data_IF_821633349230
#
_entry.id   IF_821633349230
#
_cell.length_a   1.000
_cell.length_b   1.000
_cell.length_c   1.000
_cell.angle_alpha   90.00
_cell.angle_beta   90.00
_cell.angle_gamma   90.00
#
_symmetry.space_group_name_H-M   'P 1'
#
loop_
_entity.id
_entity.type
_entity.pdbx_description
1 polymer ?
#
# COMPACT_ATOMS: atom_id res chain seq x y z
N UNK A 1 9.67 9.33 19.80
CA UNK A 1 8.84 7.94 19.94
C UNK A 1 10.01 6.91 20.26
N UNK A 2 10.04 6.50 21.40
CA UNK A 2 11.03 4.99 21.11
C UNK A 2 10.52 3.98 20.72
N UNK A 3 11.25 3.82 19.35
CA UNK A 3 11.19 1.98 18.69
C UNK A 3 11.87 1.31 18.39
N UNK A 4 11.82 -0.04 19.31
CA UNK A 4 12.00 -1.25 19.84
C UNK A 4 12.28 -1.46 17.99
N UNK A 5 13.10 -1.58 17.51
CA UNK A 5 13.87 -2.53 16.30
C UNK A 5 14.60 -3.55 16.13
N UNK A 6 13.90 -5.01 15.65
CA UNK A 6 14.48 -6.18 16.06
C UNK A 6 15.10 -6.36 14.49
N UNK A 7 16.31 -7.02 14.72
CA UNK A 7 16.92 -8.24 13.35
C UNK A 7 16.87 -9.56 13.94
N UNK A 8 16.03 -10.41 13.17
CA UNK A 8 16.04 -12.00 14.16
C UNK A 8 17.17 -12.85 13.14
N UNK A 9 17.75 -12.52 12.27
CA UNK A 9 18.39 -13.35 11.49
C UNK A 9 20.27 -13.11 11.64
N UNK A 10 20.94 -14.42 10.98
CA UNK A 10 22.27 -14.29 11.52
C UNK A 10 23.13 -13.32 11.50
N UNK A 11 23.70 -13.16 12.16
CA UNK A 11 25.32 -11.67 11.88
C UNK A 11 25.98 -11.96 12.90
N UNK A 12 27.45 -11.68 12.83
CA UNK A 12 27.95 -11.15 13.92
C UNK A 12 27.97 -9.66 14.72
N UNK A 13 28.18 -8.95 13.64
CA UNK A 13 27.75 -7.35 14.86
C UNK A 13 26.30 -6.93 13.89
N UNK A 14 25.49 -5.80 14.01
CA UNK A 14 24.63 -5.78 13.38
C UNK A 14 24.63 -4.08 13.75
N UNK A 15 24.56 -3.10 12.79
CA UNK A 15 23.52 -1.63 12.70
C UNK A 15 23.09 -1.59 12.03
N UNK A 16 22.66 -0.23 12.44
CA UNK A 16 21.01 0.27 11.70
C UNK A 16 21.69 2.20 11.68
N UNK A 17 21.26 2.31 10.55
CA UNK A 17 21.76 3.90 9.78
C UNK A 17 19.71 3.74 9.21
N UNK A 18 19.68 5.02 8.99
CA UNK A 18 18.31 5.42 8.79
C UNK A 18 18.04 7.39 8.53
N UNK A 19 16.91 7.65 8.24
CA UNK A 19 16.33 9.40 8.24
C UNK A 19 16.09 9.27 9.76
N UNK A 20 16.35 9.15 10.59
CA UNK A 20 16.18 9.28 11.44
C UNK A 20 17.59 9.95 12.39
N UNK A 21 18.98 9.01 11.64
CA UNK A 21 20.19 10.04 11.89
C UNK A 21 20.27 10.67 10.94
N UNK A 22 20.00 10.80 9.69
CA UNK A 22 20.66 11.30 8.57
C UNK A 22 21.83 10.77 8.02
N UNK A 23 21.83 9.10 8.28
CA UNK A 23 22.14 8.29 7.22
C UNK A 23 24.02 8.71 7.70
N UNK A 24 24.41 9.25 8.49
CA UNK A 24 25.46 9.84 9.05
C UNK A 24 26.36 9.40 9.87
N UNK A 25 25.27 8.14 10.95
CA UNK A 25 25.66 7.34 11.64
C UNK A 25 25.12 6.01 12.25
N UNK A 26 26.00 5.29 12.48
CA UNK A 26 25.40 4.13 12.37
C UNK A 26 25.13 3.34 14.14
N UNK A 27 23.99 3.06 14.24
CA UNK A 27 23.18 2.36 16.00
C UNK A 27 24.04 1.17 15.28
N UNK A 28 24.96 0.56 16.68
CA UNK A 28 24.88 -1.04 17.21
C UNK A 28 23.64 -1.38 18.09
N UNK A 29 23.35 -2.45 17.25
CA UNK A 29 22.46 -3.42 17.73
C UNK A 29 22.89 -4.76 18.94
N UNK A 30 22.40 -4.84 20.21
CA UNK A 30 22.62 -5.02 20.93
C UNK A 30 21.93 -6.65 21.01
N UNK A 31 22.95 -7.83 20.87
CA UNK A 31 23.08 -8.68 20.82
C UNK A 31 22.55 -9.61 21.87
N UNK A 32 21.19 -10.09 21.20
CA UNK A 32 20.81 -11.41 22.46
C UNK A 32 21.22 -12.68 22.21
N UNK A 33 20.22 -13.93 22.80
CA UNK A 33 20.23 -15.51 22.07
C UNK A 33 20.31 -15.61 20.39
N UNK A 34 19.33 -15.11 20.05
CA UNK A 34 19.44 -15.75 18.49
C UNK A 34 18.99 -14.19 17.94
N UNK A 35 18.94 -13.16 18.35
CA UNK A 35 18.10 -11.57 17.64
C UNK A 35 19.19 -10.47 17.92
N UNK A 36 18.89 -9.63 17.40
CA UNK A 36 19.87 -7.96 18.06
C UNK A 36 18.95 -7.45 17.97
N UNK A 37 18.74 -6.34 18.74
CA UNK A 37 17.76 -5.05 19.12
C UNK A 37 18.12 -3.95 19.59
N UNK A 38 17.75 -2.60 19.05
CA UNK A 38 18.05 -1.32 19.75
C UNK A 38 16.37 -1.19 19.84
N UNK A 39 16.57 0.52 20.89
CA UNK A 39 15.75 1.04 21.29
C UNK A 39 16.51 2.42 20.35
N UNK A 40 15.11 3.11 19.26
CA UNK A 40 15.58 4.32 19.05
C UNK A 40 14.33 5.33 18.71
N UNK A 41 14.97 6.51 18.99
CA UNK A 41 13.92 7.71 18.93
C UNK A 41 13.71 8.35 18.14
N UNK A 42 12.56 8.10 17.41
CA UNK A 42 12.13 8.73 16.02
C UNK A 42 10.51 9.75 16.03
N UNK A 43 10.95 10.62 15.43
CA UNK A 43 9.86 11.40 15.30
C UNK A 43 9.03 10.62 15.12
N UNK A 44 7.73 10.88 14.86
CA UNK A 44 6.36 10.87 13.92
C UNK A 44 6.73 11.05 12.73
N UNK A 45 6.40 9.92 11.62
CA UNK A 45 6.36 10.50 10.30
C UNK A 45 7.22 8.58 9.56
N UNK A 46 7.08 8.92 8.36
CA UNK A 46 7.51 7.76 7.92
C UNK A 46 9.59 8.11 7.92
N UNK A 47 9.93 6.84 7.92
CA UNK A 47 11.63 6.72 8.56
C UNK A 47 11.59 5.42 7.49
N UNK A 48 12.79 5.58 6.78
CA UNK A 48 13.65 4.74 6.16
C UNK A 48 15.06 4.37 6.61
N UNK A 49 15.11 3.11 7.10
CA UNK A 49 16.42 2.55 7.48
C UNK A 49 17.09 1.47 6.90
N UNK A 50 17.87 0.76 6.92
CA UNK A 50 19.11 0.15 6.69
C UNK A 50 19.74 -0.71 7.50
N UNK A 51 20.08 -2.26 7.68
CA UNK A 51 20.88 -2.68 8.35
C UNK A 51 22.32 -2.43 7.96
N UNK A 52 23.23 -2.70 8.74
CA UNK A 52 24.56 -3.36 8.11
C UNK A 52 24.80 -4.29 8.74
N UNK A 53 25.07 -5.46 8.45
CA UNK A 53 25.33 -6.89 9.11
C UNK A 53 26.37 -7.41 8.64
N UNK A 54 27.97 -7.06 9.34
CA UNK A 54 29.07 -7.88 9.54
C UNK A 54 29.63 -7.12 8.13
N UNK A 55 29.27 -5.64 8.08
CA UNK A 55 30.03 -4.50 6.75
C UNK A 55 28.94 -4.85 5.81
N UNK A 56 28.24 -5.29 5.49
CA UNK A 56 27.21 -5.54 4.30
C UNK A 56 25.94 -5.18 4.77
N UNK A 57 25.44 -4.19 3.49
CA UNK A 57 23.87 -3.83 3.38
C UNK A 57 22.83 -4.27 3.35
N UNK A 58 22.03 -4.72 4.65
CA UNK A 58 20.72 -5.66 4.26
C UNK A 58 19.63 -4.64 4.76
N UNK A 59 18.97 -5.58 4.30
CA UNK A 59 16.99 -5.38 4.56
C UNK A 59 16.78 -6.51 5.58
N UNK A 60 16.24 -6.14 6.30
CA UNK A 60 14.80 -7.13 7.57
C UNK A 60 13.84 -7.50 6.40
N UNK A 61 13.95 -8.73 6.94
CA UNK A 61 12.74 -9.54 6.17
C UNK A 61 11.50 -9.42 7.48
N UNK A 62 11.62 -8.80 7.98
CA UNK A 62 10.67 -8.38 9.36
C UNK A 62 9.92 -7.14 9.23
N UNK A 63 10.67 -6.45 8.14
CA UNK A 63 10.42 -4.88 8.26
C UNK A 63 9.83 -4.56 6.89
N UNK A 64 8.92 -4.06 6.64
CA UNK A 64 8.50 -3.62 4.69
C UNK A 64 9.89 -3.05 4.11
N UNK A 65 9.84 -3.43 2.85
CA UNK A 65 10.75 -3.19 1.96
C UNK A 65 10.07 -2.21 0.87
N UNK A 66 10.90 -0.94 0.76
CA UNK A 66 10.48 0.40 -0.34
C UNK A 66 11.63 0.17 -0.80
N UNK A 67 11.78 0.55 -2.47
CA UNK A 67 12.68 0.97 -3.56
C UNK A 67 12.64 2.19 -3.44
N UNK A 68 14.10 2.70 -3.22
CA UNK A 68 14.68 4.37 -3.62
C UNK A 68 14.10 4.61 -5.09
N UNK A 69 14.37 5.92 -5.33
CA UNK A 69 14.48 6.67 -6.52
C UNK A 69 15.54 6.06 -7.73
N UNK A 70 17.18 5.97 -6.95
CA UNK A 70 18.14 5.11 -7.06
C UNK A 70 18.32 3.55 -7.39
N UNK A 71 17.32 3.13 -7.15
CA UNK A 71 16.93 1.69 -7.16
C UNK A 71 17.46 0.75 -5.99
N UNK A 72 18.01 1.78 -5.08
CA UNK A 72 18.50 0.97 -3.54
C UNK A 72 17.12 0.46 -2.93
N UNK A 73 16.95 -0.45 -2.05
CA UNK A 73 16.49 -1.46 -1.41
C UNK A 73 16.76 -0.73 -0.31
N UNK A 74 15.31 -0.11 0.81
CA UNK A 74 15.28 0.23 1.87
C UNK A 74 14.21 -0.31 3.23
N UNK A 75 14.28 -0.48 3.89
CA UNK A 75 13.08 -1.00 4.92
C UNK A 75 12.54 0.72 5.06
N UNK A 76 11.67 0.43 5.46
CA UNK A 76 10.86 1.51 6.24
C UNK A 76 9.51 1.12 7.06
N UNK A 77 9.17 2.52 8.08
CA UNK A 77 8.69 2.11 9.44
C UNK A 77 7.84 3.71 9.17
N UNK A 78 6.34 3.50 9.44
CA UNK A 78 5.39 4.60 9.79
C UNK A 78 5.46 4.58 11.22
N UNK A 79 5.84 5.86 12.45
CA UNK A 79 5.54 6.09 13.08
C UNK A 79 4.64 7.14 13.52
N UNK A 80 3.53 6.80 14.32
CA UNK A 80 1.83 7.85 14.27
C UNK A 80 2.46 8.48 15.66
N UNK A 81 2.00 9.54 16.10
CA UNK A 81 2.36 10.43 17.13
C UNK A 81 1.33 10.06 18.26
N UNK A 82 0.11 8.98 18.13
CA UNK A 82 -0.63 8.84 18.70
C UNK A 82 -0.47 8.33 20.13
N UNK A 83 -1.08 9.85 21.07
CA UNK A 83 -1.38 10.07 22.35
C UNK A 83 -2.52 9.13 22.96
N UNK A 84 -2.39 8.16 22.95
CA UNK A 84 -3.79 7.39 23.84
C UNK A 84 -4.89 7.73 23.25
N UNK A 85 -5.08 7.56 21.92
CA UNK A 85 -6.74 6.73 21.42
C UNK A 85 -6.69 5.36 20.77
N UNK A 86 -7.28 4.12 21.41
CA UNK A 86 -6.65 2.92 21.18
C UNK A 86 -6.95 2.73 19.69
N UNK A 87 -5.25 2.86 18.57
CA UNK A 87 -5.76 2.13 17.47
C UNK A 87 -5.01 0.29 18.27
N UNK A 88 -6.08 -0.33 17.40
CA UNK A 88 -6.32 -1.59 17.75
C UNK A 88 -4.74 -2.49 17.12
N UNK A 89 -4.28 -2.38 18.28
CA UNK A 89 -3.09 -3.28 17.87
C UNK A 89 -3.26 -4.93 18.32
N UNK A 90 -2.91 -5.38 16.87
CA UNK A 90 -3.38 -6.53 16.12
C UNK A 90 -2.75 -8.10 18.16
N UNK A 91 -2.98 -7.47 19.02
CA UNK A 91 -2.03 -8.18 20.47
C UNK A 91 -3.64 -8.36 20.95
N UNK A 92 -4.86 -8.21 20.61
CA UNK A 92 -6.09 -8.86 20.90
C UNK A 92 -6.01 -10.54 20.37
N UNK A 93 -5.62 -10.59 19.00
CA UNK A 93 -5.73 -12.38 18.45
C UNK A 93 -4.78 -13.11 19.02
N UNK A 94 -4.17 -12.76 20.24
CA UNK A 94 -3.16 -13.44 20.95
C UNK A 94 -3.57 -13.94 22.25
N UNK A 95 -4.26 -13.13 22.89
CA UNK A 95 -4.87 -13.36 24.10
C UNK A 95 -6.40 -14.50 23.62
N UNK A 96 -6.36 -14.67 22.57
CA UNK A 96 -8.06 -15.59 22.51
C UNK A 96 -7.02 -17.31 21.87
N UNK A 97 -6.29 -17.39 21.94
CA UNK A 97 -5.23 -18.93 21.67
C UNK A 97 -5.12 -19.78 23.30
N UNK A 98 -4.89 -18.74 24.36
CA UNK A 98 -4.98 -18.94 25.76
C UNK A 98 -5.58 -20.31 26.14
N UNK A 99 -6.69 -21.03 25.52
CA UNK A 99 -7.42 -22.20 26.39
C UNK A 99 -8.09 -22.57 25.31
N UNK A 100 -7.52 -23.96 24.17
CA UNK A 100 -8.16 -25.00 23.68
C UNK A 100 -7.17 -25.63 23.49
N UNK A 101 -6.96 -26.87 24.05
CA UNK A 101 -6.88 -28.69 23.28
C UNK A 101 -6.13 -28.60 21.93
N UNK A 102 -4.87 -29.77 22.14
CA UNK A 102 -4.01 -30.04 21.65
C UNK A 102 -4.38 -30.78 19.92
N UNK A 103 -5.65 -30.20 19.48
CA UNK A 103 -6.43 -31.09 18.29
C UNK A 103 -6.76 -30.48 17.11
N UNK A 104 -6.36 -28.98 17.02
CA UNK A 104 -6.67 -27.98 16.09
C UNK A 104 -5.95 -28.07 15.31
N UNK A 105 -6.07 -27.64 13.92
CA UNK A 105 -5.18 -27.83 12.88
C UNK A 105 -4.79 -26.57 12.88
N UNK A 106 -3.28 -26.05 12.60
CA UNK A 106 -2.70 -24.81 12.66
C UNK A 106 -3.62 -23.60 11.84
N UNK A 107 -3.78 -22.06 12.14
CA UNK A 107 -4.31 -21.11 11.08
C UNK A 107 -3.65 -20.65 10.17
N UNK A 108 -4.38 -20.78 9.05
CA UNK A 108 -3.79 -20.55 7.80
C UNK A 108 -3.40 -19.54 7.67
N UNK A 109 -1.94 -19.26 7.85
CA UNK A 109 -2.03 -17.70 7.36
C UNK A 109 -2.70 -17.21 6.65
N UNK A 110 -3.30 -15.86 6.39
CA UNK A 110 -4.01 -15.09 6.37
C UNK A 110 -3.01 -14.91 4.73
N UNK A 111 -3.93 -15.11 3.34
CA UNK A 111 -3.49 -14.85 2.21
C UNK A 111 -3.10 -13.72 1.88
N UNK A 112 -2.10 -12.98 1.45
CA UNK A 112 -0.97 -11.78 1.14
C UNK A 112 -2.22 -11.18 0.51
N UNK A 113 -3.66 -11.33 -0.02
CA UNK A 113 -4.14 -10.75 -0.67
C UNK A 113 -5.52 -11.08 -0.71
N UNK A 114 -6.67 -10.39 0.19
CA UNK A 114 -8.05 -10.11 -0.02
C UNK A 114 -8.21 -9.19 -0.74
N UNK A 115 -9.52 -9.46 -1.57
CA UNK A 115 -10.33 -8.38 -2.31
C UNK A 115 -11.23 -7.63 -0.36
N UNK A 116 -11.40 -6.21 -1.00
CA UNK A 116 -11.81 -5.91 0.45
C UNK A 116 -12.96 -6.32 0.69
N UNK A 117 -13.06 -6.35 1.74
CA UNK A 117 -14.00 -7.06 2.79
C UNK A 117 -15.18 -6.33 2.01
N UNK A 118 -16.05 -7.62 1.12
CA UNK A 118 -17.39 -7.05 0.61
C UNK A 118 -17.94 -8.11 -0.48
N UNK A 119 -19.01 -7.73 -0.66
CA UNK A 119 -19.68 -9.39 -1.92
C UNK A 119 -19.58 -8.22 -3.19
N UNK A 120 -18.94 -8.71 -4.43
CA UNK A 120 -18.91 -8.40 -5.52
C UNK A 120 -20.11 -8.46 -6.09
N UNK A 121 -20.49 -7.23 -6.46
CA UNK A 121 -21.93 -6.82 -7.33
C UNK A 121 -21.79 -6.30 -8.56
N UNK A 122 -22.74 -6.50 -9.68
CA UNK A 122 -22.71 -5.99 -10.52
C UNK A 122 -23.76 -4.92 -10.88
N UNK A 123 -24.27 -4.61 -9.60
CA UNK A 123 -24.99 -3.12 -9.44
C UNK A 123 -24.22 -2.28 -9.50
N UNK A 124 -24.63 -1.18 -10.37
CA UNK A 124 -23.50 0.19 -10.63
C UNK A 124 -24.31 0.73 -9.23
N UNK A 125 -23.64 1.66 -8.79
CA UNK A 125 -23.76 2.64 -7.25
C UNK A 125 -25.05 3.66 -7.68
N UNK A 126 -26.00 4.12 -7.02
CA UNK A 126 -26.75 4.97 -7.79
C UNK A 126 -26.51 6.47 -7.18
N UNK A 127 -25.36 6.59 -6.62
CA UNK A 127 -24.68 7.56 -6.54
C UNK A 127 -23.99 8.15 -7.96
N UNK A 128 -23.54 6.95 -9.05
CA UNK A 128 -22.99 7.25 -10.32
C UNK A 128 -24.12 7.02 -11.57
N UNK A 129 -25.25 6.76 -11.06
CA UNK A 129 -26.32 6.59 -11.84
C UNK A 129 -27.40 8.13 -12.18
N UNK A 130 -27.08 8.70 -10.73
CA UNK A 130 -27.54 10.06 -10.30
C UNK A 130 -26.56 11.49 -11.17
N UNK A 131 -25.43 10.95 -11.10
CA UNK A 131 -24.54 11.86 -12.48
C UNK A 131 -24.87 11.89 -13.50
N UNK A 132 -25.37 10.44 -14.12
CA UNK A 132 -25.56 10.58 -15.60
C UNK A 132 -26.73 11.19 -15.75
N UNK A 133 -27.81 11.44 -14.87
CA UNK A 133 -28.80 12.31 -15.06
C UNK A 133 -29.14 13.32 -15.57
N UNK A 134 -29.37 14.42 -16.51
CA UNK A 134 -29.46 15.31 -17.18
C UNK A 134 -29.95 16.22 -16.03
N UNK A 135 -29.47 17.02 -15.29
CA UNK A 135 -30.05 17.89 -14.68
C UNK A 135 -31.64 19.11 -15.48
N UNK A 136 -32.51 18.55 -14.55
CA UNK A 136 -33.34 19.59 -15.48
C UNK A 136 -32.98 20.96 -15.42
N UNK A 137 -33.53 21.48 -16.42
CA UNK A 137 -33.19 22.99 -16.64
C UNK A 137 -33.66 23.92 -15.61
N UNK A 138 -32.86 25.06 -14.78
CA UNK A 138 -33.72 25.57 -13.69
C UNK A 138 -34.75 26.69 -14.12
N UNK A 139 -35.93 25.98 -14.32
CA UNK A 139 -36.85 27.20 -14.72
C UNK A 139 -37.30 28.36 -13.36
N UNK A 140 -36.78 29.46 -14.32
CA UNK A 140 -36.65 30.45 -13.29
C UNK A 140 -38.47 30.21 -12.43
N UNK A 141 -38.87 30.57 -11.27
CA UNK A 141 -39.36 30.83 -10.69
C UNK A 141 -40.26 31.64 -11.00
N UNK A 142 -41.29 31.54 -11.75
CA UNK A 142 -42.31 32.30 -11.77
C UNK A 142 -43.96 31.73 -12.05
N UNK A 143 -44.43 32.49 -10.69
CA UNK A 143 -45.82 31.64 -9.73
C UNK A 143 -46.79 31.09 -10.46
N UNK A 144 -46.65 29.84 -9.74
CA UNK A 144 -48.54 29.41 -9.24
C UNK A 144 -48.14 28.48 -8.22
N UNK A 145 -48.26 28.33 -6.77
CA UNK A 145 -48.68 27.77 -6.10
C UNK A 145 -50.25 26.78 -6.11
N UNK A 146 -49.92 25.74 -6.08
CA UNK A 146 -50.93 24.76 -5.78
C UNK A 146 -50.46 23.17 -6.52
N UNK A 147 -49.54 22.95 -7.65
CA UNK A 147 -49.22 21.72 -7.39
C UNK A 147 -48.06 20.92 -6.93
N UNK A 148 -46.88 22.40 -6.06
CA UNK A 148 -46.10 21.75 -5.62
C UNK A 148 -45.81 20.92 -4.15
N UNK A 149 -46.52 20.55 -3.95
CA UNK A 149 -46.46 20.01 -2.11
C UNK A 149 -46.64 18.65 -2.29
N UNK A 150 -46.94 18.29 -3.13
CA UNK A 150 -46.94 16.52 -3.37
C UNK A 150 -45.85 15.93 -3.90
N UNK A 151 -44.79 16.72 -4.84
CA UNK A 151 -43.51 17.20 -5.67
C UNK A 151 -42.51 17.43 -4.86
N UNK A 152 -42.74 17.67 -3.21
CA UNK A 152 -41.66 18.54 -2.69
C UNK A 152 -41.49 17.01 -1.70
N UNK A 153 -42.19 16.71 -0.76
CA UNK A 153 -42.69 15.24 -0.25
C UNK A 153 -41.73 14.15 -0.40
N UNK A 154 -42.13 13.61 -2.17
CA UNK A 154 -41.47 12.92 -2.28
C UNK A 154 -39.38 12.92 -2.37
N UNK A 155 -39.27 13.90 -3.06
CA UNK A 155 -38.02 14.63 -2.56
C UNK A 155 -37.28 14.88 -1.07
N UNK A 156 -38.11 14.71 -0.54
CA UNK A 156 -37.74 15.04 0.93
C UNK A 156 -36.93 13.79 1.66
N UNK A 157 -37.47 12.47 1.59
CA UNK A 157 -37.73 11.66 1.69
C UNK A 157 -36.38 10.58 1.47
N UNK A 158 -35.73 10.85 0.39
CA UNK A 158 -34.90 10.84 -0.20
C UNK A 158 -33.30 11.37 -0.02
N UNK A 159 -32.99 11.33 1.38
CA UNK A 159 -31.39 12.09 1.58
C UNK A 159 -30.57 11.76 0.26
N UNK A 160 -30.01 12.17 -0.43
CA UNK A 160 -29.50 11.86 -1.64
C UNK A 160 -28.09 10.88 -1.30
N UNK A 161 -27.73 10.29 -1.88
CA UNK A 161 -26.84 9.46 -1.63
C UNK A 161 -25.30 10.33 -1.42
N UNK A 162 -24.69 10.34 -0.20
CA UNK A 162 -23.96 10.91 -0.08
C UNK A 162 -22.80 10.82 -0.52
N UNK A 163 -22.10 11.23 -1.36
CA UNK A 163 -20.89 11.25 -2.08
C UNK A 163 -19.45 11.16 -1.70
N UNK A 164 -18.84 9.94 -1.94
CA UNK A 164 -17.42 9.77 -1.05
C UNK A 164 -16.91 10.96 -1.53
N UNK A 165 -16.43 11.62 -0.67
CA UNK A 165 -15.57 13.14 -0.78
C UNK A 165 -14.24 13.02 -0.77
N UNK A 166 -13.52 11.76 -0.46
CA UNK A 166 -12.28 11.47 -0.96
C UNK A 166 -11.78 11.86 -2.65
N UNK A 167 -10.83 12.60 -2.51
CA UNK A 167 -10.04 12.41 -3.66
C UNK A 167 -9.45 11.38 -4.47
N UNK A 168 -9.57 11.00 -5.81
CA UNK A 168 -8.56 10.27 -6.42
C UNK A 168 -7.37 9.79 -5.54
N UNK A 169 -6.73 8.93 -5.34
CA UNK A 169 -5.41 8.73 -4.78
C UNK A 169 -4.61 9.16 -6.09
N UNK A 170 -3.62 9.80 -5.20
CA UNK A 170 -2.71 10.24 -6.40
C UNK A 170 -1.94 9.23 -7.17
N UNK A 171 -1.10 9.45 -8.65
CA UNK A 171 -0.99 7.79 -9.30
C UNK A 171 0.56 8.26 -8.56
N UNK A 172 0.89 6.40 -7.79
CA UNK A 172 2.37 6.28 -7.61
C UNK A 172 3.51 6.60 -8.61
N UNK A 173 4.55 7.15 -8.31
CA UNK A 173 5.48 7.25 -9.34
C UNK A 173 6.34 5.94 -10.02
N UNK A 174 5.90 5.00 -9.27
CA UNK A 174 6.84 3.87 -9.85
C UNK A 174 6.06 3.37 -10.61
N UNK A 175 4.37 3.26 -11.10
CA UNK A 175 4.02 2.92 -12.31
C UNK A 175 4.98 3.82 -13.20
N UNK A 176 5.54 4.87 -13.40
CA UNK A 176 5.84 5.78 -14.24
C UNK A 176 6.67 5.05 -15.32
N UNK A 177 7.77 4.06 -14.32
CA UNK A 177 9.28 3.31 -14.81
C UNK A 177 8.31 2.10 -15.26
N UNK A 178 8.97 2.01 -16.57
CA UNK A 178 8.06 1.17 -17.71
C UNK A 178 9.37 0.00 -18.11
N UNK A 179 9.35 -1.22 -17.69
CA UNK A 179 10.57 -1.61 -18.08
C UNK A 179 10.64 -1.82 -19.40
N UNK A 180 10.19 -1.77 -20.12
CA UNK A 180 10.06 -2.00 -21.81
C UNK A 180 10.67 -0.72 -22.81
N UNK A 181 10.74 0.40 -21.42
CA UNK A 181 10.94 1.88 -21.76
C UNK A 181 12.67 1.48 -21.70
N UNK A 182 12.99 0.75 -21.00
CA UNK A 182 14.47 1.10 -20.17
C UNK A 182 15.39 0.99 -21.12
N UNK A 183 16.92 1.27 -21.53
CA UNK A 183 17.56 0.55 -22.26
C UNK A 183 18.27 -0.67 -22.19
N UNK A 184 18.44 -1.31 -23.31
CA UNK A 184 19.04 -2.74 -23.11
C UNK A 184 20.17 -2.65 -22.04
N UNK A 185 20.46 -3.92 -21.33
CA UNK A 185 21.14 -4.31 -20.12
C UNK A 185 22.20 -4.89 -21.01
N UNK A 186 21.98 -5.54 -21.96
CA UNK A 186 23.09 -6.31 -23.02
C UNK A 186 22.73 -6.53 -24.07
N UNK A 187 23.97 -6.14 -24.85
CA UNK A 187 24.14 -5.89 -26.31
C UNK A 187 24.14 -7.18 -27.33
N UNK A 188 24.55 -8.10 -26.50
CA UNK A 188 24.33 -9.38 -27.07
C UNK A 188 23.02 -10.20 -26.91
N UNK A 189 22.17 -10.10 -25.78
CA UNK A 189 20.60 -10.12 -26.11
C UNK A 189 19.13 -9.56 -25.92
N UNK A 190 18.92 -9.47 -26.44
CA UNK A 190 17.55 -8.26 -26.88
C UNK A 190 16.55 -8.82 -26.41
N UNK A 191 16.47 -10.30 -25.42
CA UNK A 191 15.09 -10.83 -25.01
C UNK A 191 15.39 -10.01 -23.10
N UNK A 192 16.68 -10.04 -22.24
CA UNK A 192 17.06 -9.82 -21.20
C UNK A 192 16.33 -8.26 -20.83
N UNK A 193 15.62 -8.47 -19.89
CA UNK A 193 15.20 -7.39 -19.35
C UNK A 193 15.80 -7.04 -17.71
N UNK A 194 15.69 -6.06 -17.75
CA UNK A 194 15.90 -5.36 -15.83
C UNK A 194 15.05 -6.02 -15.00
N UNK A 195 15.58 -6.30 -13.86
CA UNK A 195 14.84 -6.87 -12.83
C UNK A 195 13.75 -5.48 -12.25
N UNK A 196 12.26 -5.96 -12.64
CA UNK A 196 11.23 -5.22 -12.06
C UNK A 196 10.86 -5.07 -10.87
N UNK A 197 10.81 -3.89 -10.19
CA UNK A 197 10.55 -3.62 -8.82
C UNK A 197 8.62 -4.24 -8.74
N UNK A 198 8.49 -4.67 -7.77
CA UNK A 198 7.34 -5.42 -7.21
C UNK A 198 5.96 -4.93 -7.36
N UNK A 199 6.25 -3.33 -7.40
CA UNK A 199 5.01 -2.62 -6.90
C UNK A 199 4.73 -2.53 -8.94
N UNK A 200 5.64 -2.41 -9.57
CA UNK A 200 5.71 -2.52 -11.47
C UNK A 200 4.27 -3.85 -12.10
N UNK A 201 4.58 -5.21 -11.21
CA UNK A 201 3.85 -6.53 -11.76
C UNK A 201 2.57 -6.16 -11.90
N UNK A 202 1.93 -6.81 -11.84
CA UNK A 202 0.42 -7.18 -12.62
C UNK A 202 -0.16 -5.87 -13.22
N UNK A 203 0.47 -4.89 -13.29
CA UNK A 203 -0.36 -3.55 -14.26
C UNK A 203 0.12 -3.99 -15.30
N UNK A 204 -0.82 -3.31 -15.83
CA UNK A 204 -1.20 -3.41 -17.50
C UNK A 204 -0.85 -2.32 -18.23
N UNK A 205 0.41 -2.40 -19.18
CA UNK A 205 1.12 -1.24 -19.86
C UNK A 205 0.35 -1.99 -21.98
N UNK A 206 -0.16 -0.48 -22.51
CA UNK A 206 -0.35 -0.75 -23.20
C UNK A 206 0.24 0.63 -24.59
N UNK A 207 0.34 0.75 -25.77
CA UNK A 207 0.61 0.94 -26.53
C UNK A 207 -0.33 2.02 -27.58
N UNK A 208 -0.43 3.20 -27.51
CA UNK A 208 -1.28 3.90 -28.29
C UNK A 208 -1.58 2.99 -29.78
N UNK A 209 -3.04 3.12 -29.78
CA UNK A 209 -3.39 1.77 -31.56
C UNK A 209 -3.17 2.47 -32.66
N UNK A 210 -2.56 1.70 -33.27
CA UNK A 210 -1.46 2.11 -34.95
C UNK A 210 -2.03 0.73 -35.60
N UNK A 211 -2.67 1.55 -36.68
CA UNK A 211 -3.01 0.69 -37.82
C UNK A 211 -3.99 -1.03 -37.75
N UNK A 212 -4.99 -0.31 -36.63
CA UNK A 212 -6.22 -1.37 -36.08
C UNK A 212 -5.49 -2.08 -34.90
N UNK A 213 -4.06 -2.55 -34.50
CA UNK A 213 -3.53 -2.77 -33.54
C UNK A 213 -3.10 -2.51 -32.25
N UNK A 214 -3.66 -3.10 -31.44
CA UNK A 214 -3.28 -2.51 -29.86
C UNK A 214 -2.20 -3.53 -29.62
N UNK A 215 -1.01 -3.27 -28.89
CA UNK A 215 -0.10 -4.14 -28.08
C UNK A 215 -0.22 -3.64 -26.93
N UNK A 216 -0.24 -4.72 -25.92
CA UNK A 216 -0.40 -5.20 -24.22
C UNK A 216 0.56 -5.54 -24.03
N UNK A 217 1.20 -5.24 -23.20
CA UNK A 217 1.99 -5.81 -22.20
C UNK A 217 1.59 -5.79 -20.47
N UNK A 218 2.28 -7.28 -19.75
CA UNK A 218 1.95 -7.24 -18.51
C UNK A 218 2.98 -7.93 -18.02
N UNK A 219 3.84 -7.67 -16.52
CA UNK A 219 4.83 -8.29 -16.01
C UNK A 219 4.39 -8.89 -14.75
N UNK A 220 4.45 -10.19 -14.86
CA UNK A 220 3.79 -11.23 -13.90
C UNK A 220 4.92 -11.93 -13.48
N UNK A 221 5.20 -12.32 -12.13
CA UNK A 221 6.32 -13.13 -11.29
C UNK A 221 5.87 -14.45 -11.36
N UNK A 222 7.05 -15.74 -12.30
CA UNK A 222 6.07 -17.03 -12.23
C UNK A 222 7.86 -17.22 -10.85
N UNK A 223 7.42 -17.51 -9.64
CA UNK A 223 8.34 -18.31 -8.65
C UNK A 223 9.04 -17.36 -8.53
N UNK A 224 10.36 -17.36 -8.48
CA UNK A 224 11.55 -16.06 -8.32
C UNK A 224 12.18 -15.32 -9.93
N UNK A 225 11.25 -15.87 -10.69
CA UNK A 225 11.38 -14.87 -11.92
C UNK A 225 10.36 -14.08 -12.50
#
# INVERSE_FOLDING_TARGET
IPIMVNWAQAGHVVYITGTFNQWKQKVRLSKSTTDFTAVIDMPPGMHMLKFIVDDEWKCSEDLPVACEADGNLVNYLQVSDETGEQQQDGLDDLARFGETDWDVPKPVTPPLSHSPLGTYTNEIPAYLSAMHQPQPPSILRGSKQAAAEQAAAAAAAASPPKLPQEPPPHLPPHLEKVILNAPMLDDHDPSTLGVPQHVNLNHLYTCSIRDGVMGVACTTRYREK
#
